data_IF_703664667132
#
_entry.id   IF_703664667132
#
_cell.length_a   1.000
_cell.length_b   1.000
_cell.length_c   1.000
_cell.angle_alpha   90.00
_cell.angle_beta   90.00
_cell.angle_gamma   90.00
#
_symmetry.space_group_name_H-M   'P 1'
#
loop_
_entity.id
_entity.type
_entity.pdbx_description
1 polymer ?
#
# COMPACT_ATOMS: atom_id res chain seq x y z
N UNK A 1 -18.66 -14.79 -2.94
CA UNK A 1 -17.66 -15.20 -2.00
C UNK A 1 -18.04 -16.82 -1.89
N UNK A 2 -17.30 -17.57 -2.19
CA UNK A 2 -17.20 -19.00 -2.74
C UNK A 2 -16.91 -19.85 -1.19
N UNK A 3 -18.01 -20.35 -0.85
CA UNK A 3 -17.78 -21.51 1.22
C UNK A 3 -17.32 -20.02 1.66
N UNK A 4 -17.59 -18.94 2.12
CA UNK A 4 -16.78 -17.96 2.93
C UNK A 4 -15.43 -17.45 2.65
N UNK A 5 -14.77 -17.72 2.11
CA UNK A 5 -13.57 -17.72 1.76
C UNK A 5 -13.24 -16.01 0.38
N UNK A 6 -12.07 -15.52 1.30
CA UNK A 6 -11.98 -14.31 0.18
C UNK A 6 -10.26 -14.49 -0.32
N UNK A 7 -10.29 -14.53 -1.72
CA UNK A 7 -8.33 -14.75 -2.25
C UNK A 7 -7.97 -13.11 -2.11
N UNK A 8 -6.70 -13.16 -1.86
CA UNK A 8 -6.56 -11.85 -1.55
C UNK A 8 -4.75 -11.99 -2.35
N UNK A 9 -3.94 -11.46 -2.28
CA UNK A 9 -2.83 -11.07 -2.80
C UNK A 9 -1.95 -9.48 -2.56
N UNK A 10 -0.89 -10.17 -1.95
CA UNK A 10 0.68 -9.21 -1.63
C UNK A 10 1.07 -9.18 -3.44
N UNK A 11 1.17 -8.35 -4.23
CA UNK A 11 2.27 -8.15 -5.33
C UNK A 11 3.18 -6.85 -5.13
N UNK A 12 4.78 -7.93 -5.17
CA UNK A 12 5.20 -6.87 -5.31
C UNK A 12 5.75 -6.72 -6.82
N UNK A 13 5.87 -5.49 -7.47
CA UNK A 13 6.22 -5.07 -8.54
C UNK A 13 7.66 -4.45 -8.56
N UNK A 14 8.77 -5.18 -9.80
CA UNK A 14 9.89 -4.63 -9.95
C UNK A 14 9.80 -2.95 -10.09
N UNK A 15 10.36 -2.47 -9.40
CA UNK A 15 10.28 -0.85 -10.15
C UNK A 15 11.59 0.08 -10.09
N UNK A 16 11.19 1.13 -11.17
CA UNK A 16 12.38 1.89 -10.88
C UNK A 16 12.11 3.65 -10.24
N UNK A 17 12.96 3.92 -9.55
CA UNK A 17 12.95 4.88 -8.75
C UNK A 17 12.62 6.46 -9.82
N UNK A 18 11.28 6.65 -9.38
CA UNK A 18 11.51 8.20 -10.19
C UNK A 18 10.41 7.82 -11.42
N UNK A 19 10.45 6.53 -11.84
CA UNK A 19 9.96 6.39 -13.32
C UNK A 19 8.42 5.67 -13.08
N UNK A 20 7.20 6.50 -12.74
CA UNK A 20 5.96 6.01 -12.96
C UNK A 20 5.58 5.26 -14.35
N UNK A 21 6.05 5.77 -15.10
CA UNK A 21 5.62 4.71 -16.44
C UNK A 21 6.05 3.25 -16.27
N UNK A 22 7.47 3.15 -16.01
CA UNK A 22 7.77 1.73 -16.03
C UNK A 22 6.89 0.82 -14.73
N UNK A 23 7.26 1.53 -14.03
CA UNK A 23 6.42 1.33 -12.38
C UNK A 23 4.87 0.41 -12.67
N UNK A 24 4.40 1.41 -13.49
CA UNK A 24 2.39 1.09 -13.84
C UNK A 24 2.58 0.06 -14.59
N UNK A 25 3.18 -0.54 -15.94
CA UNK A 25 3.85 -1.83 -16.68
C UNK A 25 3.92 -2.73 -15.79
N UNK A 26 5.11 -2.59 -14.88
CA UNK A 26 5.15 -3.83 -13.91
C UNK A 26 4.24 -4.51 -13.02
N UNK A 27 3.35 -3.13 -12.43
CA UNK A 27 2.02 -3.40 -11.85
C UNK A 27 0.91 -3.88 -12.68
N UNK A 28 0.63 -3.36 -13.73
CA UNK A 28 -0.33 -3.87 -14.80
C UNK A 28 0.13 -5.45 -14.97
N UNK A 29 1.54 -6.23 -14.97
CA UNK A 29 1.47 -7.72 -15.38
C UNK A 29 1.25 -8.36 -14.20
N UNK A 30 1.76 -7.69 -12.62
CA UNK A 30 1.36 -8.43 -11.80
C UNK A 30 -0.53 -8.73 -11.50
N UNK A 31 -1.53 -7.42 -12.15
CA UNK A 31 -2.60 -7.36 -12.04
C UNK A 31 -3.38 -8.86 -12.85
N UNK A 32 -2.32 -9.00 -14.10
CA UNK A 32 -3.37 -10.01 -14.59
C UNK A 32 -2.92 -11.31 -14.13
N UNK A 33 -1.63 -11.39 -13.27
CA UNK A 33 -0.66 -12.52 -12.97
C UNK A 33 -2.23 -12.98 -11.30
N UNK A 34 -2.37 -11.91 -10.62
CA UNK A 34 -3.13 -12.21 -9.92
C UNK A 34 -4.87 -12.64 -10.34
N UNK A 35 -5.38 -11.71 -11.36
CA UNK A 35 -6.43 -12.34 -12.24
C UNK A 35 -6.43 -13.59 -12.59
N UNK A 36 -5.54 -14.06 -13.18
CA UNK A 36 -5.55 -15.68 -13.73
C UNK A 36 -5.33 -16.57 -12.07
N UNK A 37 -4.92 -15.91 -11.06
CA UNK A 37 -4.97 -16.81 -10.09
C UNK A 37 -6.55 -16.64 -9.33
N UNK A 38 -7.73 -15.77 -9.52
CA UNK A 38 -8.40 -15.52 -8.77
C UNK A 38 -8.54 -14.55 -7.55
N UNK A 39 -7.78 -14.06 -7.55
CA UNK A 39 -7.15 -12.69 -6.71
C UNK A 39 -8.73 -11.71 -6.79
N UNK A 40 -8.96 -11.70 -5.51
CA UNK A 40 -10.71 -10.63 -5.74
C UNK A 40 -9.76 -9.04 -4.61
N UNK A 41 -9.11 -9.16 -4.08
CA UNK A 41 -8.24 -7.46 -3.53
C UNK A 41 -6.26 -8.03 -3.70
N UNK A 42 -5.88 -7.22 -4.42
CA UNK A 42 -4.50 -7.31 -4.69
C UNK A 42 -4.86 -5.55 -4.33
N UNK A 43 -3.20 -6.19 -3.50
CA UNK A 43 -2.20 -4.75 -2.92
C UNK A 43 -0.95 -4.95 -3.02
N UNK A 44 -0.24 -3.45 -3.36
CA UNK A 44 1.21 -3.08 -3.47
C UNK A 44 1.65 -2.46 -2.79
N UNK A 45 3.27 -2.47 -2.54
CA UNK A 45 4.11 -1.67 -1.88
C UNK A 45 3.97 -0.40 -2.14
N UNK A 46 3.84 0.47 -0.10
CA UNK A 46 3.71 1.68 -0.08
C UNK A 46 4.94 2.55 -1.55
N UNK A 47 3.75 3.49 -2.08
CA UNK A 47 4.53 4.46 -3.02
C UNK A 47 5.28 3.47 -4.29
N UNK A 48 4.65 2.14 -4.68
CA UNK A 48 4.68 1.32 -6.14
C UNK A 48 4.59 2.49 -6.97
N UNK A 49 3.94 3.40 -7.24
CA UNK A 49 3.74 3.91 -8.45
C UNK A 49 4.94 4.85 -8.78
N UNK A 50 5.98 5.43 -7.74
CA UNK A 50 7.08 6.41 -7.83
C UNK A 50 8.13 6.07 -7.52
N UNK A 51 8.42 4.47 -6.65
CA UNK A 51 8.98 4.10 -5.45
C UNK A 51 8.95 4.82 -4.43
N UNK A 52 9.47 4.23 -3.71
CA UNK A 52 9.54 4.98 -2.44
C UNK A 52 10.81 5.55 -1.94
N UNK A 53 12.33 5.17 -2.45
CA UNK A 53 13.34 5.98 -2.57
C UNK A 53 13.67 7.40 -3.05
N UNK A 54 12.68 8.12 -3.64
CA UNK A 54 12.66 9.01 -4.57
C UNK A 54 13.41 10.38 -3.63
N UNK A 55 12.84 10.19 -2.83
CA UNK A 55 13.41 11.33 -1.92
C UNK A 55 13.24 12.74 -2.11
N UNK A 56 14.20 13.95 -2.71
CA UNK A 56 13.94 15.31 -2.64
C UNK A 56 12.87 15.42 -4.49
N UNK A 57 13.15 14.25 -4.90
CA UNK A 57 12.40 14.40 -5.95
C UNK A 57 11.32 14.27 -6.12
N UNK A 58 10.27 14.08 -4.51
CA UNK A 58 9.11 13.91 -4.39
C UNK A 58 8.61 15.80 -4.22
N UNK A 59 9.67 16.75 -4.48
CA UNK A 59 9.62 18.26 -4.40
C UNK A 59 9.26 18.44 -5.91
N UNK A 60 9.45 17.39 -7.15
CA UNK A 60 9.59 17.92 -8.40
C UNK A 60 8.16 17.94 -8.82
N UNK A 61 7.46 18.67 -9.48
CA UNK A 61 6.18 18.53 -9.84
C UNK A 61 5.79 17.93 -10.95
N UNK A 62 6.90 17.15 -11.76
CA UNK A 62 6.82 16.67 -13.05
C UNK A 62 6.81 15.34 -12.43
N UNK A 63 7.49 14.70 -11.45
CA UNK A 63 6.96 13.63 -10.64
C UNK A 63 5.60 13.33 -10.34
N UNK A 64 5.51 13.98 -9.78
CA UNK A 64 3.95 13.96 -9.19
C UNK A 64 2.41 14.13 -10.81
N UNK A 65 3.23 14.73 -11.46
CA UNK A 65 1.63 14.77 -12.46
C UNK A 65 2.35 13.27 -13.16
N UNK A 66 3.27 12.86 -13.49
CA UNK A 66 3.71 11.60 -14.39
C UNK A 66 2.98 10.52 -13.00
N UNK A 67 2.66 10.41 -11.99
CA UNK A 67 2.45 9.41 -11.06
C UNK A 67 0.69 9.65 -11.15
N UNK A 68 0.47 10.68 -11.22
CA UNK A 68 -1.06 10.43 -11.55
C UNK A 68 -1.51 10.22 -13.40
N UNK A 69 -0.67 10.66 -13.95
CA UNK A 69 -0.69 10.27 -15.52
C UNK A 69 -0.75 8.40 -14.85
N UNK A 70 0.41 7.95 -14.70
CA UNK A 70 0.69 6.40 -14.39
C UNK A 70 -0.80 5.54 -13.53
N UNK A 71 -1.46 6.54 -12.89
CA UNK A 71 -2.60 6.19 -12.38
C UNK A 71 -3.83 6.17 -13.17
N UNK A 72 -4.07 6.94 -13.74
CA UNK A 72 -4.77 7.02 -14.91
C UNK A 72 -4.74 6.16 -16.18
N UNK A 73 -3.66 5.31 -16.45
CA UNK A 73 -3.30 4.52 -17.25
C UNK A 73 -3.82 3.11 -16.76
N UNK A 74 -3.82 3.11 -15.37
CA UNK A 74 -4.38 1.75 -14.50
C UNK A 74 -5.57 1.67 -14.06
N UNK A 75 -6.14 2.65 -14.22
CA UNK A 75 -8.01 2.57 -14.16
C UNK A 75 -8.31 2.84 -15.37
N UNK A 76 -7.73 3.43 -16.52
CA UNK A 76 -8.61 2.88 -17.35
C UNK A 76 -7.59 0.94 -18.23
N UNK A 77 -6.99 0.50 -17.59
CA UNK A 77 -6.44 -0.96 -17.39
C UNK A 77 -7.49 -2.23 -16.98
N UNK A 78 -8.44 -1.37 -15.94
CA UNK A 78 -8.62 -2.31 -14.46
C UNK A 78 -10.50 -1.66 -15.14
N UNK A 79 -10.61 -0.81 -16.11
CA UNK A 79 -11.91 -0.46 -16.41
C UNK A 79 -13.16 -2.21 -16.38
N UNK A 80 -12.41 -3.28 -16.89
CA UNK A 80 -13.58 -4.34 -17.27
C UNK A 80 -12.73 -5.27 -15.78
N UNK A 81 -12.45 -4.67 -15.41
CA UNK A 81 -11.58 -5.86 -14.08
C UNK A 81 -12.77 -5.57 -12.58
N UNK A 82 -13.41 -6.68 -11.70
CA UNK A 82 -13.74 -7.04 -10.33
C UNK A 82 -13.22 -6.81 -9.25
N UNK A 83 -11.65 -7.42 -9.61
CA UNK A 83 -10.92 -7.30 -8.54
C UNK A 83 -10.10 -5.99 -7.81
N UNK A 84 -10.03 -5.36 -7.08
CA UNK A 84 -9.86 -4.32 -6.17
C UNK A 84 -8.47 -4.59 -6.36
N UNK A 85 -7.70 -3.29 -6.56
CA UNK A 85 -6.77 -3.07 -6.63
C UNK A 85 -5.83 -1.93 -5.68
N UNK A 86 -5.60 -2.14 -4.91
CA UNK A 86 -4.43 -1.00 -3.69
C UNK A 86 -3.24 -0.64 -4.04
N UNK A 87 -3.05 0.58 -4.37
CA UNK A 87 -1.43 1.26 -4.85
C UNK A 87 -1.62 2.19 -4.00
N UNK A 88 0.14 2.14 -3.85
CA UNK A 88 0.98 3.33 -3.21
C UNK A 88 1.33 4.69 -3.45
N UNK A 89 1.18 5.45 -3.73
CA UNK A 89 1.08 6.66 -4.48
C UNK A 89 1.85 8.37 -3.94
N UNK A 90 2.33 9.18 -3.89
CA UNK A 90 2.36 10.74 -3.32
C UNK A 90 1.07 11.49 -4.08
N UNK A 91 0.56 11.81 -3.24
CA UNK A 91 -0.88 12.76 -3.59
C UNK A 91 -0.61 14.20 -2.70
N UNK A 92 -0.91 15.46 -3.84
CA UNK A 92 -0.84 16.30 -3.16
C UNK A 92 -2.32 16.98 -2.50
N UNK A 93 -2.01 17.60 -1.43
CA UNK A 93 -3.04 17.92 -0.71
C UNK A 93 -2.76 19.21 -0.52
N UNK A 94 -3.85 20.04 -0.01
CA UNK A 94 -4.21 21.71 0.23
C UNK A 94 -2.51 22.15 1.08
N UNK A 95 -2.22 21.53 2.08
CA UNK A 95 -0.63 21.98 2.99
C UNK A 95 0.71 21.16 2.55
N UNK A 96 0.47 20.52 1.38
CA UNK A 96 1.87 19.60 1.11
C UNK A 96 1.44 18.69 0.56
N UNK A 97 2.40 17.39 0.63
CA UNK A 97 1.88 15.95 0.10
C UNK A 97 1.86 14.84 0.89
N UNK A 98 0.80 13.77 0.55
CA UNK A 98 0.97 12.44 0.99
C UNK A 98 0.95 11.50 0.83
N UNK A 99 1.67 10.91 1.42
CA UNK A 99 1.47 9.23 1.07
C UNK A 99 0.43 8.50 1.07
N UNK A 100 0.11 8.14 0.44
CA UNK A 100 -1.39 7.42 -0.20
C UNK A 100 -1.60 5.87 -0.47
N UNK A 101 -2.11 5.69 0.03
CA UNK A 101 -2.93 4.36 -0.36
C UNK A 101 -4.20 4.22 -1.20
N UNK A 102 -4.26 4.33 -2.47
CA UNK A 102 -4.99 4.33 -3.83
C UNK A 102 -5.89 3.23 -4.13
N UNK A 103 -7.44 3.07 -3.21
CA UNK A 103 -8.17 1.87 -4.04
C UNK A 103 -9.09 1.83 -5.06
N UNK A 104 -8.99 1.87 -6.16
CA UNK A 104 -9.24 0.67 -7.54
C UNK A 104 -10.16 -0.35 -7.91
N UNK A 105 -11.23 0.25 -8.54
CA UNK A 105 -12.10 -1.18 -8.63
C UNK A 105 -12.81 -0.40 -10.09
N UNK A 106 -12.74 -1.31 -11.41
CA UNK A 106 -13.42 -1.09 -12.55
C UNK A 106 -12.91 0.20 -13.37
N UNK A 107 -11.94 0.86 -12.77
CA UNK A 107 -11.25 2.26 -13.47
C UNK A 107 -11.80 3.00 -12.67
N UNK A 108 -12.16 2.60 -11.72
CA UNK A 108 -12.44 4.39 -10.34
C UNK A 108 -11.66 4.05 -9.23
N UNK A 109 -11.36 5.48 -9.13
CA UNK A 109 -10.94 5.65 -7.16
C UNK A 109 -12.24 5.37 -6.45
N UNK A 110 -12.09 4.43 -5.89
CA UNK A 110 -12.85 3.88 -4.57
C UNK A 110 -13.03 4.60 -3.10
N UNK A 111 -11.75 4.95 -3.04
CA UNK A 111 -10.99 5.76 -1.76
C UNK A 111 -9.31 6.16 -1.87
N UNK A 112 -9.27 7.10 -1.10
CA UNK A 112 -8.19 7.32 -0.79
C UNK A 112 -7.67 7.57 0.99
N UNK A 113 -6.85 6.44 1.28
CA UNK A 113 -6.29 6.70 2.52
C UNK A 113 -4.94 6.91 2.69
N UNK A 114 -4.61 8.29 3.95
CA UNK A 114 -3.33 8.25 3.82
C UNK A 114 -2.50 7.98 5.05
N UNK A 115 -1.41 8.05 4.80
CA UNK A 115 -0.10 7.37 5.81
C UNK A 115 -0.08 8.07 7.33
N UNK A 116 -0.84 7.47 8.73
CA UNK A 116 -0.97 8.62 9.42
C UNK A 116 0.60 8.82 10.42
N UNK A 117 1.27 7.50 10.72
CA UNK A 117 3.07 8.29 11.22
C UNK A 117 3.68 7.99 10.28
N UNK A 118 4.55 9.05 10.39
CA UNK A 118 5.67 9.14 9.17
C UNK A 118 7.07 9.19 10.41
N UNK A 119 7.49 7.88 10.18
CA UNK A 119 8.92 7.75 10.69
C UNK A 119 9.68 8.98 10.10
N UNK A 120 10.50 9.35 11.41
CA UNK A 120 11.54 10.81 11.12
C UNK A 120 12.63 10.06 12.16
N UNK A 121 13.05 8.98 12.25
CA UNK A 121 14.42 8.85 12.84
C UNK A 121 15.17 7.58 12.01
N UNK A 122 16.81 7.95 12.69
CA UNK A 122 17.91 7.20 12.04
C UNK A 122 17.97 7.89 10.22
N UNK A 123 17.72 6.64 9.20
CA UNK A 123 17.63 7.07 8.03
C UNK A 123 16.49 7.29 7.17
N UNK A 124 15.18 7.27 8.53
CA UNK A 124 13.94 7.26 7.80
C UNK A 124 13.89 8.82 8.20
N UNK A 125 13.28 9.79 6.84
CA UNK A 125 13.30 11.16 7.35
C UNK A 125 12.07 11.07 6.14
N UNK A 126 11.15 10.54 6.20
CA UNK A 126 9.57 11.02 5.32
C UNK A 126 8.62 12.43 5.64
N UNK A 127 9.01 12.70 7.07
CA UNK A 127 8.50 14.04 7.53
C UNK A 127 8.97 15.27 6.75
N UNK A 128 10.29 14.92 6.15
CA UNK A 128 10.47 15.94 5.31
C UNK A 128 9.84 16.05 3.78
N UNK A 129 9.25 15.25 3.48
CA UNK A 129 8.60 15.11 2.36
C UNK A 129 6.73 15.39 2.24
N UNK A 130 6.20 14.48 3.09
CA UNK A 130 5.34 14.05 3.71
C UNK A 130 4.44 14.80 4.60
N UNK A 131 3.34 14.84 4.63
CA UNK A 131 2.10 15.62 5.38
C UNK A 131 1.65 13.93 6.24
N UNK A 132 1.80 14.20 7.71
CA UNK A 132 0.48 13.14 8.03
C UNK A 132 -0.88 13.66 7.71
N UNK A 133 -1.70 12.26 7.54
CA UNK A 133 -3.42 12.98 7.50
C UNK A 133 -3.87 13.69 9.17
N UNK A 134 -3.48 13.26 10.09
CA UNK A 134 -3.52 14.51 11.39
C UNK A 134 -3.54 15.97 11.23
N UNK A 135 -2.29 16.22 10.46
CA UNK A 135 -2.39 17.41 9.84
C UNK A 135 -3.36 18.00 8.78
N UNK A 136 -3.93 17.17 7.90
CA UNK A 136 -4.44 17.33 6.81
C UNK A 136 -6.30 18.00 7.23
N UNK A 137 -5.78 19.40 7.56
CA UNK A 137 -7.49 19.96 7.93
C UNK A 137 -8.77 19.77 6.95
N UNK A 138 -8.10 20.09 5.69
CA UNK A 138 -9.16 19.67 4.12
C UNK A 138 -8.52 18.76 3.17
N UNK A 139 -9.15 17.32 3.78
CA UNK A 139 -8.99 16.36 3.33
C UNK A 139 -9.16 16.13 1.95
N UNK A 140 -9.69 17.04 1.05
CA UNK A 140 -10.59 17.03 -0.09
C UNK A 140 -9.18 17.32 -1.47
N UNK A 141 -9.16 16.46 -1.93
CA UNK A 141 -8.19 16.66 -3.28
C UNK A 141 -8.28 16.36 -5.00
N UNK A 142 -7.78 17.51 -5.76
CA UNK A 142 -8.54 16.73 -7.23
C UNK A 142 -7.28 15.83 -7.21
N UNK A 143 -7.90 14.41 -7.94
CA UNK A 143 -7.16 13.55 -8.82
C UNK A 143 -7.63 12.94 -9.69
N UNK A 144 -7.10 12.70 -10.45
CA UNK A 144 -7.73 11.89 -12.07
C UNK A 144 -8.94 12.93 -12.59
N UNK A 145 -9.23 14.09 -12.48
CA UNK A 145 -10.30 14.34 -12.82
C UNK A 145 -11.78 14.75 -11.38
N UNK A 146 -11.23 13.77 -10.76
CA UNK A 146 -12.36 13.75 -9.25
C UNK A 146 -11.87 14.88 -8.06
N UNK A 147 -12.88 14.66 -7.19
CA UNK A 147 -12.36 15.69 -6.38
C UNK A 147 -13.36 14.52 -5.16
N UNK A 148 -12.20 14.08 -4.52
CA UNK A 148 -11.69 12.73 -4.06
C UNK A 148 -11.83 12.89 -2.32
N UNK A 149 -12.21 12.67 -1.45
CA UNK A 149 -11.86 12.77 -0.31
C UNK A 149 -10.73 11.74 0.72
N UNK A 150 -9.48 12.57 0.98
CA UNK A 150 -8.28 11.67 1.96
C UNK A 150 -9.58 11.27 3.29
N UNK A 151 -9.05 9.91 3.21
CA UNK A 151 -9.47 9.23 4.84
C UNK A 151 -8.38 9.06 5.68
N UNK A 152 -8.69 8.88 6.91
CA UNK A 152 -7.66 8.25 8.02
C UNK A 152 -7.81 6.93 8.19
N UNK A 153 -9.27 6.81 8.16
CA UNK A 153 -10.07 5.53 9.06
C UNK A 153 -11.28 5.10 8.16
N UNK A 154 -11.11 4.30 7.12
CA UNK A 154 -11.83 3.84 6.24
C UNK A 154 -11.98 2.59 6.44
N UNK A 155 -13.30 1.76 6.16
CA UNK A 155 -14.04 0.42 6.40
C UNK A 155 -14.10 0.23 4.54
N UNK A 156 -13.74 -0.45 3.66
CA UNK A 156 -14.27 -0.08 2.59
C UNK A 156 -15.30 -1.91 2.62
N UNK A 157 -16.03 -1.78 2.02
CA UNK A 157 -17.18 -2.24 1.75
C UNK A 157 -17.36 -3.35 0.99
N UNK A 158 -16.99 -4.62 0.52
CA UNK A 158 -17.55 -5.41 -1.06
C UNK A 158 -18.23 -6.63 -1.00
N UNK A 159 -18.55 -6.95 -2.15
CA UNK A 159 -19.59 -8.25 -1.44
C UNK A 159 -18.87 -9.23 -0.89
N UNK A 160 -18.11 -9.44 -0.62
CA UNK A 160 -17.33 -10.65 0.10
C UNK A 160 -16.59 -10.29 1.33
N UNK A 161 -16.38 -9.46 1.56
CA UNK A 161 -15.73 -8.94 2.70
C UNK A 161 -15.41 -7.49 2.59
N UNK A 162 -15.19 -6.98 3.97
CA UNK A 162 -14.70 -5.86 4.70
C UNK A 162 -13.22 -5.67 4.32
N UNK A 163 -12.63 -4.88 4.50
CA UNK A 163 -11.01 -4.32 4.61
C UNK A 163 -11.32 -2.93 4.87
N UNK A 164 -9.63 -2.68 5.84
CA UNK A 164 -9.57 -1.61 6.08
C UNK A 164 -7.90 -1.46 5.99
N UNK A 165 -7.21 -0.33 5.33
CA UNK A 165 -6.09 0.06 5.35
C UNK A 165 -5.12 1.05 6.20
N UNK A 166 -4.08 0.18 6.52
CA UNK A 166 -3.35 0.97 6.84
C UNK A 166 -1.49 0.94 6.42
N UNK A 167 -0.81 1.85 6.54
CA UNK A 167 0.61 2.03 5.83
C UNK A 167 1.63 1.98 6.42
N UNK A 168 2.48 0.77 6.55
CA UNK A 168 4.07 0.75 6.66
C UNK A 168 3.94 0.87 8.30
N UNK A 169 4.45 1.79 8.94
CA UNK A 169 5.14 2.12 10.42
C UNK A 169 3.51 2.52 10.99
N UNK A 170 2.84 2.60 10.12
CA UNK A 170 1.30 2.88 11.13
C UNK A 170 1.25 1.06 11.97
N UNK A 171 1.95 0.43 11.76
CA UNK A 171 1.54 -1.22 12.52
C UNK A 171 2.24 -1.08 13.54
N UNK A 172 3.87 0.15 13.75
CA UNK A 172 4.34 0.00 14.66
C UNK A 172 4.34 1.15 16.15
N UNK A 173 3.07 1.30 15.69
CA UNK A 173 2.59 2.45 16.88
C UNK A 173 1.89 1.76 17.77
N UNK A 174 1.72 2.54 19.03
CA UNK A 174 1.32 1.55 20.34
C UNK A 174 -0.47 1.51 19.92
N UNK A 175 -1.03 2.07 19.14
CA UNK A 175 -2.50 1.61 18.90
C UNK A 175 -2.45 2.02 17.31
N UNK A 176 -2.03 0.96 16.41
CA UNK A 176 -2.21 0.94 14.88
C UNK A 176 -3.77 1.49 14.42
N UNK A 177 -3.64 2.10 12.94
CA UNK A 177 -4.76 2.07 13.00
C UNK A 177 -5.63 0.78 12.26
N UNK A 178 -5.37 0.11 12.42
CA UNK A 178 -5.46 -1.16 12.45
C UNK A 178 -6.75 -1.71 13.20
N UNK A 179 -6.27 -1.70 14.81
CA UNK A 179 -6.75 -2.02 15.65
C UNK A 179 -8.40 -0.74 15.73
N UNK A 180 -8.47 0.15 15.42
CA UNK A 180 -9.75 1.02 15.25
C UNK A 180 -10.41 0.29 13.92
N UNK A 181 -9.77 0.08 12.85
CA UNK A 181 -10.26 -0.63 11.65
C UNK A 181 -11.51 -1.98 11.78
N UNK A 182 -10.69 -2.39 13.02
CA UNK A 182 -10.73 -4.04 13.11
C UNK A 182 -11.97 -3.56 14.10
N UNK A 183 -11.98 -2.56 14.83
CA UNK A 183 -13.38 -2.29 15.95
C UNK A 183 -14.61 -1.38 14.94
N UNK A 184 -14.28 -1.26 13.52
CA UNK A 184 -15.28 -0.51 13.04
C UNK A 184 -16.11 -1.83 11.67
N UNK A 185 -15.37 -2.81 12.03
CA UNK A 185 -16.04 -3.97 11.10
C UNK A 185 -14.61 -4.52 10.60
N UNK A 186 -13.57 -4.10 9.86
CA UNK A 186 -12.50 -4.58 8.92
C UNK A 186 -12.71 -6.02 9.12
N UNK A 187 -12.82 -6.96 8.51
CA UNK A 187 -12.29 -8.45 8.77
C UNK A 187 -11.17 -8.64 8.08
N UNK A 188 -10.42 -7.68 6.96
CA UNK A 188 -8.94 -7.79 6.34
C UNK A 188 -8.05 -6.46 6.52
N UNK A 189 -7.14 -6.42 6.86
CA UNK A 189 -5.92 -5.60 7.24
C UNK A 189 -5.00 -5.42 5.72
N UNK A 190 -4.73 -4.31 5.14
CA UNK A 190 -3.62 -4.03 3.76
C UNK A 190 -2.72 -3.24 4.45
N UNK A 191 -1.66 -3.48 4.87
CA UNK A 191 -0.04 -2.93 5.07
C UNK A 191 0.61 -2.64 3.60
N UNK A 192 0.29 -1.64 3.05
CA UNK A 192 1.32 -1.33 1.88
C UNK A 192 2.89 -0.28 2.61
N UNK A 193 3.39 -1.35 2.32
CA UNK A 193 4.94 -1.03 3.18
C UNK A 193 6.60 -0.70 2.63
N UNK A 194 6.77 0.55 3.59
CA UNK A 194 8.87 -0.01 2.75
C UNK A 194 9.41 0.19 3.90
N UNK A 195 9.22 -0.66 4.52
CA UNK A 195 10.25 -1.15 5.48
C UNK A 195 11.59 -1.60 5.36
N UNK A 196 12.72 -0.92 5.97
CA UNK A 196 14.19 -1.30 5.57
C UNK A 196 14.34 -2.43 6.62
N UNK A 197 14.98 -3.30 5.75
CA UNK A 197 15.68 -4.40 5.81
C UNK A 197 17.02 -4.44 6.92
N UNK A 198 16.64 -4.82 7.84
CA UNK A 198 18.07 -4.85 9.37
C UNK A 198 18.12 -6.51 9.89
N UNK A 199 19.11 -6.90 10.31
CA UNK A 199 19.54 -8.17 10.85
C UNK A 199 18.48 -8.24 11.91
N UNK A 200 18.16 -9.12 11.79
CA UNK A 200 16.82 -9.60 13.19
C UNK A 200 15.48 -8.83 12.94
N UNK A 201 15.24 -8.02 11.76
CA UNK A 201 14.10 -7.13 12.16
C UNK A 201 13.07 -8.11 11.46
N UNK A 202 13.20 -8.89 10.72
CA UNK A 202 12.38 -9.82 10.13
C UNK A 202 11.63 -10.76 10.60
N UNK A 203 12.20 -10.93 11.53
CA UNK A 203 11.44 -12.02 12.66
C UNK A 203 10.88 -11.18 13.86
N UNK A 204 11.06 -9.79 14.02
CA UNK A 204 10.78 -8.49 14.60
C UNK A 204 9.65 -8.52 13.98
N UNK A 205 9.24 -8.03 12.53
CA UNK A 205 7.96 -7.58 11.87
C UNK A 205 7.28 -8.66 11.64
N UNK A 206 7.31 -9.74 11.66
CA UNK A 206 6.11 -11.34 11.53
C UNK A 206 5.79 -11.24 12.82
N UNK A 207 6.45 -11.03 13.89
CA UNK A 207 5.97 -11.13 15.05
C UNK A 207 4.84 -10.07 15.52
N UNK A 208 4.93 -9.00 14.55
CA UNK A 208 3.97 -7.76 15.15
C UNK A 208 2.73 -7.96 14.14
N UNK A 209 3.04 -8.33 13.20
CA UNK A 209 1.65 -9.32 12.01
C UNK A 209 1.15 -9.87 12.60
N UNK A 210 1.31 -10.81 13.06
CA UNK A 210 0.94 -11.91 13.96
C UNK A 210 0.48 -11.65 15.12
N UNK A 211 1.17 -10.75 16.04
CA UNK A 211 0.00 -10.16 16.94
C UNK A 211 -1.01 -9.25 16.39
N UNK A 212 -0.60 -8.47 15.74
CA UNK A 212 -1.75 -7.68 15.31
C UNK A 212 -2.93 -8.37 14.42
N UNK A 213 -2.96 -9.26 13.37
CA UNK A 213 -3.63 -10.29 12.77
C UNK A 213 -4.65 -11.04 13.93
N UNK A 214 -4.10 -11.96 15.09
CA UNK A 214 -4.65 -12.00 15.96
C UNK A 214 -5.25 -11.04 17.14
N UNK A 215 -5.07 -10.20 17.48
CA UNK A 215 -5.38 -9.21 18.26
C UNK A 215 -6.92 -8.44 17.36
N UNK A 216 -6.95 -8.50 15.93
CA UNK A 216 -8.19 -8.24 15.38
C UNK A 216 -9.02 -9.22 15.07
N UNK A 217 -8.79 -10.40 14.97
CA UNK A 217 -9.26 -11.35 14.89
C UNK A 217 -9.56 -11.39 13.13
N UNK A 218 -8.84 -11.46 12.49
CA UNK A 218 -8.33 -11.09 10.88
C UNK A 218 -7.45 -11.39 10.20
N UNK A 219 -7.82 -11.35 8.62
CA UNK A 219 -6.72 -11.69 8.11
C UNK A 219 -6.07 -10.09 8.04
N UNK A 220 -4.43 -10.40 7.60
CA UNK A 220 -3.50 -9.06 7.60
C UNK A 220 -3.11 -9.38 6.13
N UNK A 221 -2.27 -8.56 5.52
CA UNK A 221 -1.52 -8.66 4.38
C UNK A 221 -1.09 -7.62 4.21
N UNK A 222 0.28 -7.88 4.22
CA UNK A 222 1.68 -6.97 3.80
C UNK A 222 2.48 -7.08 3.00
N UNK A 223 2.27 -6.08 2.28
CA UNK A 223 3.38 -5.90 0.82
C UNK A 223 4.06 -4.66 1.03
N UNK A 224 5.85 -5.37 1.35
CA UNK A 224 6.72 -4.86 1.78
C UNK A 224 7.36 -3.93 0.20
N UNK A 225 8.17 -3.05 0.00
CA UNK A 225 8.76 -3.01 -1.22
C UNK A 225 10.11 -3.82 -1.59
N UNK A 226 10.67 -3.66 -2.66
CA UNK A 226 11.36 -4.27 -2.69
C UNK A 226 12.80 -4.23 -4.07
N UNK A 227 12.38 -5.21 -4.71
CA UNK A 227 13.62 -4.78 -6.09
C UNK A 227 13.41 -3.67 -6.61
N UNK A 228 14.61 -2.65 -7.50
CA UNK A 228 14.32 -1.58 -7.82
C UNK A 228 14.37 -0.06 -7.21
N UNK A 229 14.21 -0.20 -5.94
CA UNK A 229 14.61 0.55 -4.92
C UNK A 229 15.60 1.01 -4.78
N UNK A 230 15.89 2.40 -4.56
CA UNK A 230 17.63 2.50 -4.34
C UNK A 230 17.90 2.31 -2.64
N UNK A 231 19.62 1.64 -2.68
CA UNK A 231 20.15 1.38 -1.61
C UNK A 231 21.22 1.52 -1.55
N UNK A 232 21.12 3.04 -1.26
CA UNK A 232 22.20 3.81 -0.58
C UNK A 232 22.24 3.58 0.68
N UNK A 233 21.03 4.14 1.27
CA UNK A 233 20.54 4.15 2.27
C UNK A 233 19.45 3.18 2.76
N UNK A 234 19.04 2.69 2.24
CA UNK A 234 17.75 1.35 2.79
C UNK A 234 18.16 0.41 1.93
N UNK A 235 17.76 -0.88 2.91
CA UNK A 235 17.86 -2.14 1.81
C UNK A 235 16.57 -2.81 1.98
N UNK A 236 15.49 -3.25 0.87
CA UNK A 236 14.16 -3.69 0.96
C UNK A 236 14.28 -5.49 0.80
N UNK A 237 13.58 -5.98 1.33
CA UNK A 237 13.60 -7.45 1.18
C UNK A 237 12.48 -8.22 0.05
N UNK A 238 11.52 -7.28 -0.50
CA UNK A 238 10.48 -7.66 -1.31
C UNK A 238 9.38 -8.89 -0.48
N UNK A 239 9.51 -8.44 0.49
CA UNK A 239 8.41 -9.50 1.71
C UNK A 239 6.76 -9.22 1.30
N UNK A 240 6.43 -10.34 1.11
CA UNK A 240 4.95 -10.46 1.42
C UNK A 240 4.49 -11.42 2.11
N UNK A 241 3.56 -10.84 2.82
CA UNK A 241 3.03 -11.85 3.94
C UNK A 241 1.70 -11.80 4.40
N UNK A 242 0.78 -12.95 4.25
CA UNK A 242 -0.37 -13.21 4.46
C UNK A 242 -0.59 -13.50 5.58
N UNK A 243 -1.57 -13.39 6.52
CA UNK A 243 -1.59 -13.76 8.24
C UNK A 243 -2.98 -13.73 8.32
N UNK A 244 -3.72 -14.76 9.01
CA UNK A 244 -5.36 -14.76 9.63
C UNK A 244 -5.35 -15.28 11.28
N UNK A 245 -5.68 -14.91 11.90
CA UNK A 245 -5.72 -14.92 13.42
C UNK A 245 -4.31 -15.46 13.92
N UNK A 246 -3.69 -14.77 13.82
CA UNK A 246 -1.89 -14.81 14.08
C UNK A 246 -0.90 -15.68 13.35
N UNK A 247 -1.39 -16.56 12.26
CA UNK A 247 -1.29 -17.55 11.62
C UNK A 247 -1.01 -17.25 9.84
N UNK A 248 0.53 -17.69 9.98
CA UNK A 248 0.77 -17.25 8.55
C UNK A 248 -0.09 -18.24 7.64
N UNK A 249 -0.33 -17.76 6.31
CA UNK A 249 -1.19 -18.81 5.33
C UNK A 249 -0.14 -18.28 4.05
N UNK A 250 0.20 -17.59 3.63
CA UNK A 250 1.08 -17.61 2.61
C UNK A 250 1.90 -16.59 2.77
N UNK A 251 3.65 -16.39 2.07
CA UNK A 251 4.69 -15.60 2.05
C UNK A 251 5.63 -16.22 1.23
N UNK A 252 6.64 -15.19 0.32
CA UNK A 252 7.06 -15.30 -0.48
C UNK A 252 8.80 -15.41 0.09
N UNK A 253 9.47 -15.79 -0.83
CA UNK A 253 11.11 -15.71 -0.46
C UNK A 253 11.43 -14.30 -0.45
N UNK A 254 12.55 -14.01 0.47
CA UNK A 254 12.95 -12.71 0.37
C UNK A 254 13.82 -12.57 -0.75
N UNK A 255 14.09 -11.34 -0.75
CA UNK A 255 15.28 -10.48 -1.76
C UNK A 255 15.02 -11.18 -3.49
N UNK A 256 13.71 -11.46 -3.55
CA UNK A 256 12.90 -12.20 -4.97
C UNK A 256 13.33 -11.05 -6.10
N UNK A 257 14.10 -10.91 -7.11
CA UNK A 257 14.36 -10.39 -7.86
C UNK A 257 13.26 -10.06 -8.79
N UNK A 258 12.31 -11.08 -9.33
CA UNK A 258 11.11 -11.20 -10.13
C UNK A 258 9.94 -10.40 -9.46
N UNK A 259 9.14 -10.21 -10.09
CA UNK A 259 7.69 -9.46 -9.68
C UNK A 259 6.89 -10.90 -8.97
N UNK A 260 6.34 -10.64 -7.49
CA UNK A 260 6.17 -11.59 -7.10
C UNK A 260 4.66 -11.48 -6.77
#
# INVERSE_FOLDING_TARGET
MKYGFVRVGAGIPEIRVADPQYNVEEIEKLILKAQGQGVEILVTPELSLTGYTCQDLFFQQTLLDEAEVALMKLMDFTRSMDMIIVVGMPVKCNIGLANCAVVLQKGKIQGIVAKTYLPNCNECAEKRWFTSIHDIKDAKVWLCGDLIEIKQRTVFNTPSCSFGIEMGHDLLAPVPPSSHLAMMGAEIILNLSAESTLVGKDDFLRKQIAAQSARCIGGYVYAGAGFGESSTDLVFNAQALIYENGNILAENLPFCTEAQ
#
